data_IF_089994191928
#
_entry.id   IF_089994191928
#
_cell.length_a   1.000
_cell.length_b   1.000
_cell.length_c   1.000
_cell.angle_alpha   90.00
_cell.angle_beta   90.00
_cell.angle_gamma   90.00
#
_symmetry.space_group_name_H-M   'P 1'
#
loop_
_entity.id
_entity.type
_entity.pdbx_description
1 polymer ?
#
# COMPACT_ATOMS: atom_id res chain seq x y z
N UNK A 1 -0.21 -52.58 35.26
CA UNK A 1 1.01 -53.32 34.79
C UNK A 1 1.08 -53.17 33.09
N UNK A 2 1.94 -52.43 32.33
CA UNK A 2 3.32 -52.08 32.46
C UNK A 2 3.48 -50.78 32.18
N UNK A 3 4.38 -50.12 33.43
CA UNK A 3 5.27 -48.42 32.78
C UNK A 3 5.75 -48.90 31.80
N UNK A 4 6.05 -48.17 31.29
CA UNK A 4 7.01 -47.49 30.23
C UNK A 4 7.83 -45.79 30.55
N UNK A 5 8.75 -46.16 30.94
CA UNK A 5 10.06 -45.26 31.36
C UNK A 5 10.17 -43.78 29.96
N UNK A 6 10.30 -42.90 30.07
CA UNK A 6 11.06 -41.73 28.49
C UNK A 6 12.29 -41.52 29.67
N UNK A 7 12.88 -41.86 29.41
CA UNK A 7 14.78 -41.30 29.62
C UNK A 7 14.84 -39.98 28.81
N UNK A 8 14.65 -38.77 29.04
CA UNK A 8 15.18 -37.69 28.99
C UNK A 8 16.94 -37.73 28.52
N UNK A 9 17.50 -37.60 27.23
CA UNK A 9 18.57 -37.38 26.76
C UNK A 9 19.08 -36.11 27.29
N UNK A 10 19.82 -35.59 27.70
CA UNK A 10 20.97 -34.29 27.74
C UNK A 10 21.94 -33.80 26.91
N UNK A 11 21.80 -33.62 26.15
CA UNK A 11 23.00 -33.10 25.33
C UNK A 11 23.84 -32.39 25.78
N UNK A 12 24.81 -32.75 26.35
CA UNK A 12 26.29 -31.80 27.16
C UNK A 12 26.69 -31.42 25.49
N UNK A 13 26.63 -29.82 24.96
CA UNK A 13 27.81 -29.43 24.18
C UNK A 13 29.02 -29.00 24.99
N UNK A 14 30.02 -29.51 24.19
CA UNK A 14 31.51 -29.38 24.97
C UNK A 14 31.96 -28.34 24.57
N UNK A 15 32.74 -27.40 25.18
CA UNK A 15 33.38 -25.82 24.42
C UNK A 15 34.49 -26.39 24.67
N UNK A 16 35.17 -26.08 22.91
CA UNK A 16 36.07 -26.72 22.69
C UNK A 16 36.88 -25.32 23.10
N UNK A 17 37.85 -24.68 23.58
CA UNK A 17 38.92 -23.19 23.33
C UNK A 17 39.83 -23.45 22.39
N UNK A 18 39.61 -22.93 21.03
CA UNK A 18 40.56 -22.71 20.65
C UNK A 18 41.18 -21.26 20.06
N UNK A 19 42.63 -21.23 20.88
CA UNK A 19 43.22 -20.45 20.80
C UNK A 19 43.62 -18.96 19.44
N UNK A 20 43.19 -17.78 19.79
CA UNK A 20 43.40 -17.25 18.65
C UNK A 20 44.93 -16.28 18.85
N UNK A 21 45.39 -17.23 17.28
CA UNK A 21 46.82 -16.30 16.56
C UNK A 21 46.00 -15.17 16.48
N UNK A 22 47.02 -14.14 16.94
CA UNK A 22 46.52 -12.79 16.18
C UNK A 22 47.68 -12.77 15.37
N UNK A 23 47.29 -12.59 14.19
CA UNK A 23 47.27 -12.31 12.66
C UNK A 23 46.98 -10.40 12.59
N UNK A 24 48.04 -9.86 12.42
CA UNK A 24 48.20 -8.52 12.36
C UNK A 24 47.92 -8.19 11.01
N UNK A 25 46.66 -8.08 10.56
CA UNK A 25 46.01 -7.77 8.77
C UNK A 25 46.18 -6.17 8.69
N UNK A 26 47.33 -5.79 8.06
CA UNK A 26 47.13 -4.48 7.51
C UNK A 26 45.85 -3.61 7.50
N UNK A 27 45.73 -2.19 7.87
CA UNK A 27 44.53 -1.53 7.47
C UNK A 27 43.97 -2.34 6.30
N UNK A 28 44.60 -1.90 5.07
CA UNK A 28 44.44 -2.14 3.31
C UNK A 28 43.71 -2.94 3.34
N UNK A 29 44.18 -4.29 3.50
CA UNK A 29 43.78 -5.84 3.57
C UNK A 29 42.33 -6.16 4.75
N UNK A 30 42.20 -5.43 5.44
CA UNK A 30 40.86 -5.48 6.33
C UNK A 30 39.78 -4.31 5.98
N UNK A 31 40.17 -3.31 4.95
CA UNK A 31 38.79 -3.01 3.78
C UNK A 31 38.38 -3.46 2.75
N UNK A 32 39.30 -3.88 1.84
CA UNK A 32 39.11 -4.34 0.92
C UNK A 32 38.60 -5.69 1.53
N UNK A 33 38.41 -6.75 2.37
CA UNK A 33 37.82 -7.52 2.82
C UNK A 33 36.42 -7.45 2.97
N UNK A 34 36.15 -6.10 3.91
CA UNK A 34 34.96 -6.08 4.21
C UNK A 34 34.52 -5.70 3.49
N UNK A 35 34.53 -4.51 1.92
CA UNK A 35 34.03 -5.01 0.71
C UNK A 35 33.57 -6.15 0.10
N UNK A 36 34.60 -6.61 -0.20
CA UNK A 36 34.16 -8.12 -0.54
C UNK A 36 33.46 -8.80 0.12
N UNK A 37 32.97 -8.97 1.68
CA UNK A 37 32.06 -9.87 2.26
C UNK A 37 31.17 -8.81 1.97
N UNK A 38 30.98 -7.17 1.89
CA UNK A 38 29.40 -6.34 1.89
C UNK A 38 29.00 -6.56 0.74
N UNK A 39 29.46 -7.39 -0.48
CA UNK A 39 29.23 -7.50 -1.96
C UNK A 39 28.98 -8.50 -1.96
N UNK A 40 29.43 -9.50 -1.36
CA UNK A 40 29.25 -11.25 -1.01
C UNK A 40 27.77 -10.93 -0.54
N UNK A 41 27.36 -10.28 0.43
CA UNK A 41 26.55 -10.26 1.15
C UNK A 41 24.91 -9.60 0.29
N UNK A 42 25.29 -8.64 -0.26
CA UNK A 42 24.50 -8.06 -0.64
C UNK A 42 23.94 -8.78 -2.16
N UNK A 43 24.53 -9.33 -2.55
CA UNK A 43 24.35 -10.48 -4.09
C UNK A 43 23.44 -11.73 -3.50
N UNK A 44 24.19 -12.10 -2.03
CA UNK A 44 23.52 -13.28 -1.65
C UNK A 44 21.70 -12.27 -1.19
N UNK A 45 21.83 -11.36 -0.55
CA UNK A 45 20.56 -10.75 -0.62
C UNK A 45 19.73 -10.26 -1.42
N UNK A 46 20.04 -9.92 -2.64
CA UNK A 46 19.50 -10.18 -3.83
C UNK A 46 18.79 -11.19 -4.63
N UNK A 47 19.34 -12.18 -4.43
CA UNK A 47 19.33 -13.73 -4.88
C UNK A 47 17.74 -13.91 -4.15
N UNK A 48 17.90 -13.83 -2.93
CA UNK A 48 17.01 -14.42 -1.97
C UNK A 48 15.64 -13.39 -2.70
N UNK A 49 16.20 -12.00 -2.49
CA UNK A 49 14.83 -11.13 -2.83
C UNK A 49 14.29 -11.55 -4.17
N UNK A 50 14.94 -11.95 -5.25
CA UNK A 50 14.60 -12.66 -6.52
C UNK A 50 13.93 -14.03 -6.38
N UNK A 51 14.40 -14.87 -6.22
CA UNK A 51 13.82 -16.06 -5.63
C UNK A 51 12.55 -15.94 -4.63
N UNK A 52 11.88 -15.05 -3.50
CA UNK A 52 10.93 -14.38 -3.14
C UNK A 52 9.85 -14.17 -3.75
N UNK A 53 10.18 -12.92 -4.46
CA UNK A 53 9.33 -12.97 -5.42
C UNK A 53 8.82 -14.10 -6.67
N UNK A 54 9.49 -14.66 -7.19
CA UNK A 54 9.14 -15.40 -7.68
C UNK A 54 8.45 -16.66 -6.87
N UNK A 55 8.68 -17.05 -5.87
CA UNK A 55 7.72 -17.54 -4.91
C UNK A 55 6.19 -17.23 -4.54
N UNK A 56 6.31 -15.67 -4.28
CA UNK A 56 4.94 -14.94 -4.48
C UNK A 56 4.24 -14.80 -5.94
N UNK A 57 4.93 -15.03 -6.93
CA UNK A 57 3.97 -15.12 -7.93
C UNK A 57 2.97 -16.59 -7.93
N UNK A 58 3.93 -17.59 -7.46
CA UNK A 58 3.43 -18.99 -7.86
C UNK A 58 2.50 -19.17 -6.51
N UNK A 59 2.09 -17.79 -5.84
CA UNK A 59 1.33 -18.73 -4.43
C UNK A 59 -0.58 -18.53 -5.50
N UNK A 60 -1.60 -19.07 -5.32
CA UNK A 60 -2.48 -18.73 -5.24
C UNK A 60 -3.23 -17.87 -4.50
N UNK A 61 -3.45 -16.37 -5.32
CA UNK A 61 -3.90 -14.99 -4.70
C UNK A 61 -5.31 -15.11 -5.18
N UNK A 62 -6.37 -13.97 -4.29
CA UNK A 62 -7.52 -13.90 -5.37
C UNK A 62 -6.82 -12.31 -5.97
N UNK A 63 -7.27 -12.25 -7.57
CA UNK A 63 -7.23 -11.31 -8.22
C UNK A 63 -7.84 -9.80 -7.67
N UNK A 64 -7.17 -8.92 -8.24
CA UNK A 64 -7.66 -7.77 -7.29
C UNK A 64 -9.19 -7.09 -8.09
N UNK A 65 -9.84 -6.72 -7.06
CA UNK A 65 -11.49 -6.51 -7.85
C UNK A 65 -12.26 -7.45 -8.56
N UNK A 66 -11.66 -8.74 -8.16
CA UNK A 66 -12.36 -10.24 -7.92
C UNK A 66 -13.81 -10.38 -6.81
N UNK A 67 -15.00 -10.85 -7.19
CA UNK A 67 -15.66 -10.94 -6.12
C UNK A 67 -14.99 -11.54 -5.10
N UNK A 68 -13.97 -12.79 -5.17
CA UNK A 68 -13.22 -13.45 -4.17
C UNK A 68 -11.89 -12.38 -3.39
N UNK A 69 -11.79 -11.68 -4.25
CA UNK A 69 -10.98 -10.34 -3.51
C UNK A 69 -11.32 -9.96 -2.18
N UNK A 70 -12.63 -8.78 -2.80
CA UNK A 70 -13.70 -8.45 -2.03
C UNK A 70 -14.01 -9.44 -0.80
N UNK A 71 -14.66 -10.26 -1.28
CA UNK A 71 -14.85 -11.66 -0.01
C UNK A 71 -13.77 -11.39 1.08
N UNK A 72 -12.20 -11.77 0.47
CA UNK A 72 -11.36 -12.04 1.48
C UNK A 72 -11.22 -10.70 2.65
N UNK A 73 -11.25 -9.76 1.65
CA UNK A 73 -11.11 -8.27 2.35
C UNK A 73 -11.86 -7.82 3.51
N UNK A 74 -12.87 -8.56 3.54
CA UNK A 74 -14.23 -8.18 4.40
C UNK A 74 -13.93 -8.51 5.51
N UNK A 75 -13.15 -9.69 5.67
CA UNK A 75 -12.67 -10.87 6.53
C UNK A 75 -11.32 -10.52 7.53
N UNK A 76 -10.44 -10.29 7.05
CA UNK A 76 -9.23 -9.78 7.26
C UNK A 76 -9.36 -7.86 7.23
N UNK A 77 -8.09 -7.95 8.46
CA UNK A 77 -7.57 -6.20 7.68
C UNK A 77 -6.47 -6.20 6.81
N UNK A 78 -6.45 -5.61 6.04
CA UNK A 78 -5.68 -4.98 4.67
C UNK A 78 -4.62 -3.78 5.23
N UNK A 79 -3.71 -3.97 4.46
CA UNK A 79 -2.77 -3.13 4.46
C UNK A 79 -3.28 -1.42 4.38
N UNK A 80 -4.25 -0.91 3.61
CA UNK A 80 -4.72 0.01 3.04
C UNK A 80 -5.32 0.55 4.38
N UNK A 81 -6.22 -0.41 4.95
CA UNK A 81 -7.28 -0.05 6.55
C UNK A 81 -6.43 0.36 7.33
N UNK A 82 -5.14 -0.53 7.85
CA UNK A 82 -4.58 -0.78 8.87
C UNK A 82 -4.38 0.90 9.64
N UNK A 83 -4.08 1.79 9.00
CA UNK A 83 -3.75 3.10 9.79
C UNK A 83 -5.49 3.37 10.18
N UNK A 84 -6.40 3.21 9.80
CA UNK A 84 -8.05 2.71 10.85
C UNK A 84 -7.91 2.56 12.19
N UNK A 85 -7.07 1.20 11.69
CA UNK A 85 -7.15 0.77 13.46
C UNK A 85 -5.99 1.30 14.52
N UNK A 86 -4.88 1.96 13.84
CA UNK A 86 -3.95 2.71 14.76
C UNK A 86 -4.06 4.23 15.44
N UNK A 87 -3.71 4.44 16.13
CA UNK A 87 -3.66 5.52 17.02
C UNK A 87 -2.52 6.69 16.52
N UNK A 88 -2.56 8.12 16.72
CA UNK A 88 -1.30 8.54 16.51
C UNK A 88 -0.53 8.83 17.65
N UNK A 89 -0.37 7.51 18.38
CA UNK A 89 0.34 7.58 19.54
C UNK A 89 2.29 7.24 19.42
N UNK A 90 2.76 7.56 20.51
CA UNK A 90 4.20 7.61 20.10
C UNK A 90 4.55 6.61 19.75
N UNK A 91 3.91 5.35 19.99
CA UNK A 91 4.70 3.87 19.57
C UNK A 91 4.35 3.40 18.13
N UNK A 92 3.27 4.36 17.95
CA UNK A 92 2.84 4.09 15.96
C UNK A 92 3.63 5.04 15.53
N UNK A 93 3.82 6.35 15.83
CA UNK A 93 4.23 7.75 14.80
C UNK A 93 5.95 8.49 14.95
N UNK A 94 6.28 7.70 16.24
CA UNK A 94 7.61 8.27 16.98
C UNK A 94 8.84 8.37 15.79
N UNK A 95 9.12 6.89 15.41
CA UNK A 95 9.78 6.78 14.02
C UNK A 95 9.76 7.20 12.82
N UNK A 96 8.28 7.37 12.58
CA UNK A 96 7.77 8.01 11.24
C UNK A 96 8.50 9.26 11.14
N UNK A 97 8.22 10.33 12.48
CA UNK A 97 8.42 11.86 12.60
C UNK A 97 10.34 11.83 12.94
N UNK A 98 10.59 10.78 12.95
CA UNK A 98 11.62 11.25 12.87
C UNK A 98 12.55 10.70 11.60
N UNK A 99 12.25 10.33 11.14
CA UNK A 99 12.79 9.52 9.85
C UNK A 99 12.39 11.01 8.48
N UNK A 100 11.51 11.83 8.61
CA UNK A 100 11.09 12.86 7.90
C UNK A 100 11.28 14.18 8.89
N UNK A 101 11.73 13.81 9.91
CA UNK A 101 12.39 15.39 10.86
C UNK A 101 11.42 16.16 10.89
N UNK A 102 9.84 15.38 11.56
CA UNK A 102 9.18 16.34 11.73
C UNK A 102 8.93 17.22 12.91
N UNK A 103 9.18 18.02 13.31
CA UNK A 103 9.69 18.26 14.88
C UNK A 103 8.46 18.95 15.14
N UNK A 104 7.57 19.30 15.14
CA UNK A 104 6.23 19.49 15.50
C UNK A 104 5.12 19.09 15.66
N UNK A 105 5.29 17.46 15.04
CA UNK A 105 4.86 16.36 15.00
C UNK A 105 3.91 15.97 16.89
N UNK A 106 2.75 16.08 16.44
CA UNK A 106 1.54 16.16 17.70
C UNK A 106 1.23 14.28 18.14
N UNK A 107 1.76 13.69 18.86
CA UNK A 107 0.88 12.83 19.59
C UNK A 107 -0.15 12.76 20.10
N UNK A 108 -0.79 11.63 19.96
CA UNK A 108 -2.70 11.79 20.76
C UNK A 108 -2.77 10.47 20.57
N UNK A 109 -3.31 9.56 21.29
CA UNK A 109 -3.88 8.03 21.97
C UNK A 109 -5.39 8.16 21.50
N UNK A 110 -5.75 8.82 21.38
CA UNK A 110 -7.03 9.32 20.83
C UNK A 110 -7.15 9.23 19.67
N UNK A 111 -6.36 9.80 18.56
CA UNK A 111 -6.45 10.09 17.43
C UNK A 111 -6.30 9.36 16.25
N UNK A 112 -6.94 8.71 15.25
CA UNK A 112 -7.05 8.21 14.73
C UNK A 112 -5.90 8.72 13.28
N UNK A 113 -4.44 7.69 13.17
CA UNK A 113 -3.70 7.79 12.24
C UNK A 113 -4.63 7.86 10.70
N UNK A 114 -5.26 7.40 10.17
CA UNK A 114 -6.24 7.56 9.47
C UNK A 114 -6.75 8.84 8.95
N UNK A 115 -6.69 9.97 8.86
CA UNK A 115 -7.32 11.33 8.60
C UNK A 115 -8.88 11.21 7.97
N UNK A 116 -9.30 10.16 7.26
CA UNK A 116 -10.39 9.78 6.47
C UNK A 116 -10.93 8.65 7.32
N UNK A 117 -10.95 8.04 7.79
CA UNK A 117 -11.55 7.20 8.49
C UNK A 117 -11.20 6.61 9.43
N UNK A 118 -12.39 6.68 11.17
CA UNK A 118 -11.86 6.34 12.30
C UNK A 118 -12.12 4.62 12.48
N UNK A 119 -11.70 4.52 13.66
CA UNK A 119 -11.91 2.99 14.11
C UNK A 119 -13.00 2.67 13.70
N UNK A 120 -13.98 3.05 14.98
CA UNK A 120 -15.34 2.81 14.98
C UNK A 120 -16.12 2.50 13.68
N UNK A 121 -15.70 3.87 12.31
CA UNK A 121 -16.67 3.74 11.22
C UNK A 121 -16.04 2.70 10.45
N UNK A 122 -14.39 2.12 10.33
CA UNK A 122 -13.75 1.04 10.09
C UNK A 122 -14.22 -0.33 10.79
N UNK A 123 -14.49 -0.73 11.54
CA UNK A 123 -15.21 -1.74 12.57
C UNK A 123 -16.66 -1.99 11.39
N UNK A 124 -17.54 -1.10 11.76
CA UNK A 124 -18.66 -0.90 10.83
C UNK A 124 -18.83 -1.06 9.61
N UNK A 125 -18.15 -0.53 9.11
CA UNK A 125 -17.56 -0.91 7.49
C UNK A 125 -17.64 -2.16 6.89
N UNK A 126 -16.59 -2.73 7.94
CA UNK A 126 -16.50 -4.55 8.03
C UNK A 126 -17.64 -4.97 8.76
N UNK A 127 -18.36 -4.71 9.16
CA UNK A 127 -19.26 -6.14 9.63
C UNK A 127 -20.49 -5.74 8.57
N UNK A 128 -20.74 -4.24 8.02
CA UNK A 128 -21.77 -4.19 7.60
C UNK A 128 -21.60 -5.07 5.66
N UNK A 129 -20.70 -5.12 5.47
CA UNK A 129 -19.49 -5.77 4.33
C UNK A 129 -19.44 -6.92 4.22
N UNK A 130 -19.79 -7.44 5.33
CA UNK A 130 -19.33 -9.12 5.87
C UNK A 130 -20.99 -9.44 5.76
N UNK A 131 -21.93 -9.03 6.40
CA UNK A 131 -23.17 -8.93 5.77
C UNK A 131 -23.69 -9.16 4.75
N UNK A 132 -23.04 -8.72 3.49
CA UNK A 132 -23.49 -8.39 2.21
C UNK A 132 -24.07 -7.50 1.36
N UNK A 133 -24.10 -6.41 2.90
CA UNK A 133 -23.91 -5.10 2.80
C UNK A 133 -23.03 -4.01 1.77
N UNK A 134 -23.45 -3.39 0.66
CA UNK A 134 -22.59 -2.89 -0.31
C UNK A 134 -22.13 -1.39 0.27
N UNK A 135 -20.93 -1.18 0.76
CA UNK A 135 -20.55 -0.42 1.61
C UNK A 135 -19.13 0.46 0.50
N UNK A 136 -19.23 0.06 -0.44
CA UNK A 136 -17.73 0.54 -1.08
C UNK A 136 -18.39 1.21 -2.40
N UNK A 137 -18.41 2.76 -2.10
CA UNK A 137 -18.73 3.76 -3.20
C UNK A 137 -17.14 4.31 -4.06
N UNK A 138 -17.17 4.32 -5.27
CA UNK A 138 -15.90 4.76 -5.78
C UNK A 138 -16.66 6.52 -5.91
N UNK A 139 -15.70 6.91 -5.38
CA UNK A 139 -15.24 8.79 -5.37
C UNK A 139 -14.78 9.24 -6.49
N UNK A 140 -15.15 10.19 -6.78
CA UNK A 140 -14.30 11.05 -8.14
C UNK A 140 -12.73 10.71 -8.00
N UNK A 141 -11.88 11.13 -6.53
CA UNK A 141 -10.80 10.48 -6.18
C UNK A 141 -10.07 9.44 -6.62
N UNK A 142 -11.00 8.21 -5.89
CA UNK A 142 -10.77 6.76 -6.37
C UNK A 142 -10.61 6.55 -7.78
N UNK A 143 -11.90 7.10 -8.47
CA UNK A 143 -11.92 6.92 -10.17
C UNK A 143 -10.57 8.13 -10.74
N UNK A 144 -10.13 8.89 -10.27
CA UNK A 144 -9.19 9.92 -11.03
C UNK A 144 -7.60 8.49 -10.58
N UNK A 145 -7.46 8.22 -9.41
CA UNK A 145 -6.64 7.22 -8.77
C UNK A 145 -6.93 5.87 -10.11
N UNK A 146 -7.30 5.37 -9.73
CA UNK A 146 -7.63 4.26 -10.85
C UNK A 146 -7.28 4.42 -12.58
N UNK A 147 -7.69 5.67 -13.48
CA UNK A 147 -7.49 5.91 -14.31
C UNK A 147 -5.71 6.54 -14.56
N UNK A 148 -5.27 6.57 -13.79
CA UNK A 148 -3.65 6.99 -13.61
C UNK A 148 -2.54 6.48 -13.00
N UNK A 149 -2.93 5.29 -12.17
CA UNK A 149 -2.50 4.09 -11.52
C UNK A 149 -0.93 3.09 -12.85
N UNK A 150 -2.06 3.45 -14.21
CA UNK A 150 -0.95 2.75 -14.82
C UNK A 150 -0.05 3.35 -15.63
N UNK A 151 -0.73 5.03 -15.89
CA UNK A 151 0.28 5.90 -15.95
C UNK A 151 1.67 6.06 -15.32
N UNK A 152 1.24 6.41 -14.02
CA UNK A 152 2.21 6.13 -13.07
C UNK A 152 3.32 5.08 -13.14
N UNK A 153 2.71 3.66 -13.27
CA UNK A 153 3.35 2.77 -13.23
C UNK A 153 4.32 2.50 -14.95
N UNK A 154 4.13 3.13 -15.93
CA UNK A 154 4.57 3.26 -16.27
C UNK A 154 5.89 4.17 -16.51
N UNK A 155 5.37 5.55 -16.05
CA UNK A 155 6.74 6.34 -15.60
C UNK A 155 7.31 5.41 -14.88
N UNK A 156 7.18 4.94 -13.92
CA UNK A 156 7.75 4.34 -13.11
C UNK A 156 8.70 3.12 -13.49
N UNK A 157 8.24 2.57 -14.25
CA UNK A 157 9.38 1.27 -15.61
C UNK A 157 10.44 2.52 -15.83
N UNK A 158 9.25 3.19 -16.75
CA UNK A 158 10.95 3.96 -17.72
C UNK A 158 12.01 4.63 -16.66
N UNK A 159 11.59 5.04 -15.56
CA UNK A 159 12.70 5.52 -14.33
C UNK A 159 13.83 4.52 -14.17
N UNK A 160 12.73 3.86 -13.42
CA UNK A 160 13.78 2.48 -13.05
C UNK A 160 14.85 1.54 -13.85
N UNK A 161 13.85 1.21 -14.86
CA UNK A 161 14.19 0.89 -16.09
C UNK A 161 14.07 -0.90 -15.34
N UNK A 162 13.43 -1.24 -14.58
CA UNK A 162 12.53 -2.59 -14.26
C UNK A 162 11.58 -3.09 -14.78
N UNK A 163 11.32 -4.46 -14.86
CA UNK A 163 9.93 -4.82 -14.58
C UNK A 163 9.27 -5.07 -13.14
N UNK A 164 8.09 -4.42 -13.27
CA UNK A 164 7.13 -4.94 -12.30
C UNK A 164 5.92 -6.00 -12.40
N UNK A 165 6.22 -6.76 -11.16
CA UNK A 165 4.67 -8.06 -11.56
C UNK A 165 3.31 -7.00 -10.70
N UNK A 166 2.60 -7.85 -11.36
CA UNK A 166 1.22 -7.53 -10.87
C UNK A 166 1.02 -8.77 -9.76
N UNK A 167 -0.15 -8.34 -8.20
CA UNK A 167 0.07 -9.23 -7.10
C UNK A 167 -1.71 -8.84 -6.86
N UNK A 168 -2.45 -9.92 -6.63
CA UNK A 168 -3.48 -10.15 -6.08
C UNK A 168 -3.50 -9.58 -4.72
N UNK A 169 -3.94 -10.21 -3.83
CA UNK A 169 -4.17 -10.23 -2.35
C UNK A 169 -3.80 -11.08 -1.73
N UNK A 170 -2.16 -10.71 -1.00
CA UNK A 170 -1.53 -11.21 -0.37
C UNK A 170 -1.56 -11.53 1.21
N UNK A 171 -1.37 -12.43 1.33
CA UNK A 171 -1.67 -13.35 3.24
C UNK A 171 -0.70 -12.65 3.81
N UNK A 172 -0.28 -12.56 4.87
CA UNK A 172 0.73 -12.50 5.85
C UNK A 172 0.94 -14.17 6.10
N UNK A 173 1.93 -14.68 5.81
CA UNK A 173 2.47 -15.99 5.93
C UNK A 173 2.21 -16.56 7.11
N UNK A 174 2.06 -15.98 8.25
CA UNK A 174 1.45 -16.24 9.64
C UNK A 174 0.53 -15.64 10.27
N UNK A 175 -0.09 -14.61 10.01
CA UNK A 175 -1.35 -14.06 10.22
C UNK A 175 -2.34 -13.68 9.47
N UNK A 176 -2.79 -14.91 9.27
CA UNK A 176 -3.79 -15.40 8.28
C UNK A 176 -5.03 -14.07 8.36
N UNK A 177 -5.25 -13.45 9.13
CA UNK A 177 -6.20 -12.12 9.29
C UNK A 177 -5.59 -11.01 8.85
N UNK A 178 -4.03 -10.62 8.20
CA UNK A 178 -3.63 -9.62 7.71
C UNK A 178 -3.38 -9.89 6.28
N UNK A 179 -3.57 -8.27 5.06
CA UNK A 179 -2.72 -9.18 3.45
C UNK A 179 -2.71 -7.44 3.26
N UNK A 180 -2.19 -7.87 2.25
CA UNK A 180 -2.28 -6.53 1.21
C UNK A 180 -2.22 -6.92 -0.17
N UNK A 181 -2.64 -5.99 -0.84
CA UNK A 181 -2.41 -6.31 -2.17
C UNK A 181 -1.43 -4.78 -3.03
N UNK A 182 -0.51 -5.09 -3.42
CA UNK A 182 1.03 -4.04 -3.79
C UNK A 182 0.28 -3.50 -5.41
N UNK A 183 0.75 -2.43 -5.52
CA UNK A 183 0.26 -2.16 -6.84
C UNK A 183 1.26 -2.43 -7.87
N UNK A 184 2.71 -3.19 -7.44
CA UNK A 184 3.32 -4.09 -8.08
C UNK A 184 4.98 -4.40 -7.02
N UNK A 185 5.54 -5.24 -7.46
CA UNK A 185 6.81 -5.68 -6.99
C UNK A 185 7.57 -5.89 -8.15
N UNK A 186 8.98 -5.19 -8.42
CA UNK A 186 9.85 -5.02 -8.67
C UNK A 186 10.66 -6.56 -9.31
N UNK A 187 11.41 -6.92 -9.78
CA UNK A 187 11.69 -8.05 -10.34
C UNK A 187 13.18 -8.03 -9.68
N UNK A 188 13.51 -7.27 -9.01
CA UNK A 188 14.66 -7.16 -7.39
C UNK A 188 13.72 -7.21 -6.23
N UNK A 189 12.18 -7.43 -6.18
CA UNK A 189 12.04 -7.05 -5.00
C UNK A 189 11.76 -5.92 -4.34
N UNK A 190 11.65 -4.65 -4.66
CA UNK A 190 11.48 -3.46 -4.58
C UNK A 190 9.86 -3.49 -4.95
N UNK A 191 9.22 -3.60 -3.73
CA UNK A 191 7.95 -3.10 -3.80
C UNK A 191 7.23 -1.79 -3.71
N UNK A 192 6.00 -1.42 -5.09
CA UNK A 192 5.64 -0.63 -5.19
C UNK A 192 4.33 -0.33 -4.87
N UNK A 193 4.20 1.40 -4.01
CA UNK A 193 2.68 2.14 -4.05
C UNK A 193 2.63 2.97 -4.62
N UNK A 194 1.49 2.78 -5.68
CA UNK A 194 1.31 4.21 -6.25
C UNK A 194 0.31 5.15 -5.79
N UNK A 195 0.26 6.46 -6.02
CA UNK A 195 -0.91 7.20 -5.37
C UNK A 195 -0.73 8.91 -6.83
N UNK A 196 -2.04 8.59 -7.39
CA UNK A 196 -2.32 9.65 -7.85
C UNK A 196 -3.36 10.91 -7.59
N UNK A 197 -2.59 11.42 -6.56
CA UNK A 197 -3.81 12.49 -6.12
C UNK A 197 -4.45 13.71 -6.92
N UNK A 198 -5.74 13.64 -7.15
CA UNK A 198 -6.27 14.69 -7.77
C UNK A 198 -5.75 16.08 -7.36
N UNK A 199 -6.12 16.49 -5.88
CA UNK A 199 -6.02 17.89 -5.25
C UNK A 199 -5.10 18.03 -4.33
N UNK A 200 -4.30 16.94 -3.88
CA UNK A 200 -3.34 16.99 -2.28
C UNK A 200 -1.71 17.14 -3.45
N UNK A 201 -1.36 18.04 -2.27
CA UNK A 201 0.30 18.60 -3.18
C UNK A 201 1.31 17.17 -2.91
N UNK A 202 1.81 16.85 -3.55
CA UNK A 202 2.99 16.01 -3.27
C UNK A 202 4.38 17.07 -2.61
N UNK A 203 4.72 16.33 -1.47
CA UNK A 203 5.81 16.79 -0.45
C UNK A 203 6.74 16.14 -0.53
N UNK A 204 6.77 15.06 -1.18
CA UNK A 204 8.88 14.16 -0.77
C UNK A 204 8.38 13.56 0.24
N UNK A 205 6.86 13.91 1.34
CA UNK A 205 7.13 13.22 2.57
C UNK A 205 5.57 12.33 2.55
N UNK A 206 5.69 10.93 2.44
CA UNK A 206 4.42 10.14 2.40
C UNK A 206 3.82 10.29 3.53
N UNK A 207 2.45 10.69 3.98
CA UNK A 207 1.12 10.70 4.39
C UNK A 207 1.20 9.43 5.01
N UNK A 208 1.13 9.77 6.63
CA UNK A 208 0.93 8.85 7.94
C UNK A 208 0.71 7.53 7.48
N UNK A 209 -0.87 8.01 7.05
CA UNK A 209 -1.26 6.43 6.87
C UNK A 209 -1.13 5.66 5.73
N UNK A 210 -0.06 6.47 4.55
CA UNK A 210 0.40 5.57 3.54
C UNK A 210 1.39 5.41 3.89
N UNK A 211 2.45 5.59 5.03
CA UNK A 211 3.76 4.98 5.55
C UNK A 211 3.46 3.80 6.10
N UNK A 212 2.10 3.87 7.07
CA UNK A 212 1.43 2.71 7.78
C UNK A 212 1.08 1.44 6.59
N UNK A 213 0.67 2.11 5.51
CA UNK A 213 0.10 1.31 4.57
C UNK A 213 0.88 -0.20 3.77
N UNK A 214 2.34 0.69 3.44
CA UNK A 214 3.86 0.36 3.16
C UNK A 214 3.98 -0.69 4.15
N UNK A 215 4.58 0.02 5.13
CA UNK A 215 5.04 -0.84 6.27
C UNK A 215 4.17 -1.87 6.31
N UNK A 216 3.00 -2.37 6.16
CA UNK A 216 2.11 -3.64 6.45
C UNK A 216 2.25 -4.55 5.20
N UNK A 217 2.68 -3.55 4.04
CA UNK A 217 2.44 -3.96 2.63
C UNK A 217 4.18 -5.14 2.86
N UNK A 218 4.83 -4.56 3.45
CA UNK A 218 6.10 -4.91 3.57
C UNK A 218 6.23 -5.87 4.52
N UNK A 219 5.56 -6.17 5.39
CA UNK A 219 5.12 -7.13 6.69
C UNK A 219 5.02 -9.04 5.62
N UNK A 220 3.65 -8.37 4.82
CA UNK A 220 2.63 -9.18 3.94
C UNK A 220 3.36 -9.67 3.08
N UNK A 221 4.27 -9.38 2.17
CA UNK A 221 5.10 -9.52 1.76
C UNK A 221 6.73 -10.04 1.85
N UNK A 222 7.37 -9.98 3.46
CA UNK A 222 8.33 -10.44 3.27
C UNK A 222 9.23 -9.78 2.66
N UNK A 223 9.52 -8.40 2.23
CA UNK A 223 10.07 -7.98 1.66
C UNK A 223 11.02 -7.03 2.59
N UNK A 224 12.11 -6.27 1.73
CA UNK A 224 12.82 -5.40 2.75
C UNK A 224 12.45 -3.77 2.70
N UNK A 225 11.75 -3.06 1.47
CA UNK A 225 11.57 -2.01 0.60
C UNK A 225 10.75 -2.26 -0.37
N UNK A 226 10.25 -0.61 -0.36
CA UNK A 226 9.04 -0.18 -1.15
C UNK A 226 9.56 0.97 -1.91
N UNK A 227 8.98 1.53 -3.20
CA UNK A 227 9.12 2.85 -3.44
C UNK A 227 8.05 3.40 -3.45
N UNK A 228 7.07 4.40 -3.03
CA UNK A 228 5.93 5.10 -2.86
C UNK A 228 6.21 5.81 -3.51
N UNK A 229 5.53 5.91 -4.68
CA UNK A 229 5.22 6.78 -6.08
C UNK A 229 4.27 7.62 -5.79
N UNK A 230 4.27 8.94 -5.85
CA UNK A 230 3.23 10.23 -6.08
C UNK A 230 3.35 10.84 -7.34
N UNK A 231 2.26 10.91 -8.13
CA UNK A 231 2.53 11.84 -9.61
C UNK A 231 0.83 12.44 -9.41
N UNK A 232 1.26 13.71 -9.55
CA UNK A 232 0.54 14.86 -10.04
C UNK A 232 0.49 15.02 -11.31
N UNK A 233 -0.78 14.24 -11.70
CA UNK A 233 -1.16 14.46 -13.50
C UNK A 233 -2.55 15.55 -13.75
N UNK A 234 -2.60 16.45 -14.42
CA UNK A 234 -3.19 17.47 -15.26
C UNK A 234 -3.88 16.51 -16.48
N UNK A 235 -5.40 16.84 -16.43
CA UNK A 235 -5.60 17.03 -18.03
C UNK A 235 -5.44 18.15 -18.44
N UNK A 236 -5.75 17.69 -20.38
CA UNK A 236 -5.81 18.74 -21.22
C UNK A 236 -6.70 18.96 -21.75
N UNK A 237 -7.41 20.23 -21.49
CA UNK A 237 -8.39 19.82 -22.54
C UNK A 237 -8.75 19.83 -23.78
N UNK A 238 -7.31 20.30 -24.58
CA UNK A 238 -7.79 20.30 -26.23
C UNK A 238 -6.47 19.58 -26.72
N UNK A 239 -6.11 19.31 -27.53
CA UNK A 239 -5.50 18.56 -28.70
C UNK A 239 -4.26 19.73 -28.74
N UNK A 240 -4.43 21.30 -29.17
CA UNK A 240 -3.58 21.92 -29.37
C UNK A 240 -2.96 22.42 -28.25
N UNK A 241 -3.39 22.70 -27.17
CA UNK A 241 -2.60 23.00 -25.85
C UNK A 241 -1.83 21.96 -25.68
N UNK A 242 -2.50 20.03 -25.73
CA UNK A 242 -1.39 19.38 -25.58
C UNK A 242 -0.08 19.23 -26.33
N UNK A 243 -0.59 19.44 -27.33
CA UNK A 243 0.78 19.70 -28.63
C UNK A 243 1.80 21.03 -28.63
N UNK A 244 1.42 22.07 -27.40
CA UNK A 244 2.06 22.88 -27.57
C UNK A 244 3.56 22.61 -26.05
N UNK A 245 2.85 21.70 -25.19
CA UNK A 245 3.68 21.23 -24.04
C UNK A 245 4.68 20.60 -24.64
N UNK A 246 6.15 21.42 -24.34
CA UNK A 246 7.26 21.01 -24.56
C UNK A 246 8.10 20.41 -23.23
N UNK A 247 9.32 19.60 -22.76
CA UNK A 247 9.71 19.06 -21.65
C UNK A 247 9.12 18.58 -20.36
N UNK A 248 7.77 18.39 -20.72
CA UNK A 248 6.99 17.84 -19.59
C UNK A 248 6.44 16.49 -20.73
N UNK A 249 6.70 15.05 -19.28
CA UNK A 249 6.07 13.44 -19.58
C UNK A 249 4.47 14.28 -20.17
N UNK A 250 4.15 13.84 -20.65
CA UNK A 250 2.85 14.48 -21.46
C UNK A 250 2.26 12.78 -22.19
N UNK A 251 1.02 12.35 -21.96
CA UNK A 251 0.55 11.12 -22.88
C UNK A 251 -0.95 11.50 -23.18
N UNK A 252 -1.96 10.22 -23.77
CA UNK A 252 -3.19 9.58 -23.95
C UNK A 252 -3.53 8.87 -23.33
N UNK A 253 -4.70 8.95 -22.63
CA UNK A 253 -5.07 7.66 -22.30
C UNK A 253 -6.86 7.88 -23.34
N UNK A 254 -6.78 6.11 -23.83
CA UNK A 254 -8.05 6.36 -24.52
C UNK A 254 -9.00 5.97 -23.77
N UNK A 255 -9.96 6.40 -23.40
CA UNK A 255 -11.51 6.14 -23.09
C UNK A 255 -12.37 5.58 -23.65
N UNK A 256 -12.92 4.30 -23.19
CA UNK A 256 -13.94 3.72 -24.31
C UNK A 256 -15.11 4.11 -23.43
N UNK A 257 -16.01 4.69 -24.31
CA UNK A 257 -17.63 4.96 -24.48
C UNK A 257 -18.38 3.60 -24.23
N UNK A 258 -18.89 2.77 -23.16
CA UNK A 258 -19.34 1.98 -23.00
C UNK A 258 -20.72 2.19 -23.19
N UNK A 259 -21.60 1.03 -23.39
CA UNK A 259 -23.39 1.50 -23.73
C UNK A 259 -23.71 1.17 -21.73
N UNK A 260 -24.70 1.85 -21.50
CA UNK A 260 -25.57 2.65 -19.96
C UNK A 260 -25.29 1.01 -19.29
N UNK A 261 -24.87 -0.43 -19.58
CA UNK A 261 -25.19 -1.42 -18.53
C UNK A 261 -23.92 -2.02 -18.09
N UNK A 262 -22.68 -1.28 -18.36
CA UNK A 262 -21.28 -1.89 -17.65
C UNK A 262 -21.05 -0.57 -16.93
N UNK A 263 -20.47 -0.87 -15.90
CA UNK A 263 -20.48 -0.19 -14.63
C UNK A 263 -18.97 0.35 -14.24
N UNK A 264 -18.44 -0.33 -15.15
CA UNK A 264 -16.71 0.30 -15.46
C UNK A 264 -16.24 0.58 -16.51
N UNK A 265 -15.59 2.16 -15.83
CA UNK A 265 -15.02 2.52 -17.33
C UNK A 265 -13.61 2.07 -17.91
N UNK A 266 -13.53 1.38 -19.05
CA UNK A 266 -12.25 1.00 -19.70
C UNK A 266 -11.41 2.03 -20.57
N UNK A 267 -10.33 1.70 -20.47
CA UNK A 267 -9.05 2.22 -20.55
C UNK A 267 -7.94 2.11 -21.17
N UNK A 268 -7.60 2.75 -22.24
CA UNK A 268 -6.45 1.64 -22.83
C UNK A 268 -5.05 2.69 -22.91
N UNK A 269 -3.98 1.86 -22.37
CA UNK A 269 -2.67 2.62 -22.34
C UNK A 269 -1.71 2.52 -23.04
N UNK A 270 -0.80 3.35 -23.60
CA UNK A 270 0.50 3.05 -24.40
C UNK A 270 1.14 2.30 -23.60
N UNK A 271 1.49 1.21 -24.00
CA UNK A 271 2.61 0.56 -23.15
C UNK A 271 4.33 0.74 -23.27
N UNK A 272 5.05 0.28 -22.65
CA UNK A 272 6.33 0.23 -23.00
C UNK A 272 7.16 -0.19 -24.21
N UNK A 273 6.52 -1.40 -25.02
CA UNK A 273 6.97 -1.88 -26.06
C UNK A 273 6.17 -0.71 -26.92
N UNK A 274 5.43 0.33 -26.59
CA UNK A 274 4.73 1.25 -27.95
C UNK A 274 5.51 2.58 -27.80
N UNK A 275 6.15 2.94 -26.45
CA UNK A 275 6.63 4.11 -26.20
C UNK A 275 7.55 5.10 -27.22
N UNK A 276 7.81 4.33 -27.89
CA UNK A 276 9.10 4.47 -28.94
C UNK A 276 7.95 5.57 -30.42
N UNK A 277 6.93 5.20 -30.41
CA UNK A 277 5.62 5.72 -31.33
C UNK A 277 5.37 7.12 -30.45
N UNK A 278 5.22 7.80 -30.92
CA UNK A 278 4.53 9.48 -30.42
C UNK A 278 3.49 9.06 -29.89
N UNK A 279 2.73 9.48 -28.58
CA UNK A 279 1.18 9.51 -28.28
C UNK A 279 0.19 9.45 -29.20
N UNK A 280 0.25 11.22 -29.86
CA UNK A 280 -1.08 11.04 -30.30
C UNK A 280 -0.78 9.96 -31.69
N UNK A 281 -0.07 9.66 -32.31
CA UNK A 281 -0.05 8.70 -33.69
C UNK A 281 -0.51 7.32 -33.06
N UNK A 282 0.41 6.66 -31.72
CA UNK A 282 0.20 5.22 -31.16
C UNK A 282 -2.09 5.82 -30.62
N UNK A 283 -2.18 6.51 -30.39
CA UNK A 283 -3.77 6.88 -29.62
C UNK A 283 -5.12 6.86 -30.78
N UNK A 284 -4.24 7.22 -31.92
CA UNK A 284 -5.27 7.33 -33.22
C UNK A 284 -4.67 5.79 -33.73
N UNK A 285 -3.83 5.46 -34.56
CA UNK A 285 -3.62 3.80 -34.56
C UNK A 285 -4.36 3.00 -33.65
N UNK A 286 -4.65 2.97 -32.73
CA UNK A 286 -5.44 2.33 -31.32
C UNK A 286 -6.97 2.55 -31.86
N UNK A 287 -7.31 3.99 -31.61
CA UNK A 287 -8.78 4.68 -31.99
C UNK A 287 -9.29 3.60 -33.75
N UNK A 288 -8.22 3.90 -34.43
CA UNK A 288 -9.00 2.96 -35.84
C UNK A 288 -9.04 1.53 -35.64
N UNK A 289 -8.56 0.72 -34.80
CA UNK A 289 -9.27 -0.12 -34.13
C UNK A 289 -10.50 -0.58 -33.77
N UNK A 290 -10.85 0.41 -32.83
CA UNK A 290 -12.38 0.57 -32.15
C UNK A 290 -13.23 1.61 -33.43
N UNK A 291 -14.66 0.58 -33.29
CA UNK A 291 -15.84 1.17 -33.49
C UNK A 291 -16.15 2.98 -33.40
N UNK A 292 -15.78 3.75 -34.35
CA UNK A 292 -16.34 4.98 -34.16
C UNK A 292 -17.47 5.46 -33.12
N UNK A 293 -17.03 6.69 -32.71
CA UNK A 293 -17.89 6.84 -31.75
C UNK A 293 -18.02 6.61 -30.59
N UNK A 294 -17.38 5.22 -29.81
CA UNK A 294 -17.19 4.31 -29.06
C UNK A 294 -15.94 4.79 -27.92
N UNK A 295 -15.52 5.76 -28.08
CA UNK A 295 -14.19 5.93 -27.74
C UNK A 295 -14.53 7.49 -27.55
N UNK A 296 -13.05 8.03 -26.67
CA UNK A 296 -12.49 9.19 -26.52
C UNK A 296 -11.03 9.61 -26.23
N UNK A 297 -10.25 10.48 -26.76
CA UNK A 297 -8.94 10.78 -26.02
C UNK A 297 -8.98 11.73 -24.95
N UNK A 298 -7.87 11.27 -23.78
CA UNK A 298 -8.01 12.22 -22.50
C UNK A 298 -6.42 12.31 -22.70
N UNK A 299 -6.17 13.90 -22.88
CA UNK A 299 -4.20 14.21 -23.03
C UNK A 299 -4.48 14.66 -21.69
N UNK A 300 -3.16 14.14 -20.99
CA UNK A 300 -2.51 14.37 -19.86
C UNK A 300 -1.24 14.70 -19.65
N UNK A 301 -0.75 15.16 -18.77
CA UNK A 301 0.33 16.10 -18.29
C UNK A 301 1.09 15.17 -17.24
N UNK A 302 2.90 15.24 -16.64
CA UNK A 302 3.00 14.94 -15.75
C UNK A 302 3.87 15.84 -14.80
N UNK A 303 3.10 16.91 -14.35
CA UNK A 303 3.51 18.17 -13.72
C UNK A 303 4.20 17.90 -12.59
N UNK A 304 4.11 16.94 -11.83
CA UNK A 304 5.41 16.88 -10.94
C UNK A 304 5.31 14.37 -10.66
N UNK A 305 5.85 14.22 -9.93
CA UNK A 305 6.28 13.09 -9.11
C UNK A 305 7.00 12.93 -8.20
N UNK A 306 6.72 12.12 -7.09
CA UNK A 306 8.44 11.79 -6.31
C UNK A 306 8.16 10.31 -6.07
N UNK A 307 9.70 9.67 -5.97
CA UNK A 307 9.92 8.01 -5.47
C UNK A 307 10.50 8.42 -4.47
N UNK A 308 9.76 8.35 -2.84
CA UNK A 308 10.47 7.91 -1.95
C UNK A 308 10.75 6.30 -1.66
N UNK A 309 11.82 6.16 -1.14
CA UNK A 309 12.16 4.34 -0.74
C UNK A 309 11.89 4.40 0.67
N UNK A 310 11.07 3.08 1.07
CA UNK A 310 10.31 3.32 2.50
C UNK A 310 11.24 1.85 3.13
N UNK A 311 11.93 1.54 3.87
CA UNK A 311 12.53 0.32 4.40
C UNK A 311 11.82 -0.38 5.85
N UNK A 312 11.39 -0.97 5.50
CA UNK A 312 10.43 -2.28 6.46
C UNK A 312 11.29 -1.68 8.03
N UNK A 313 9.97 -2.09 8.95
CA UNK A 313 10.81 -1.97 9.89
C UNK A 313 9.68 -2.62 10.74
N UNK A 314 10.81 -3.91 11.14
CA UNK A 314 10.26 -4.95 11.86
C UNK A 314 9.75 -4.45 13.47
N UNK A 315 10.59 -3.59 14.11
CA UNK A 315 10.52 -3.32 15.39
C UNK A 315 8.93 -2.51 15.55
N UNK A 316 8.83 -1.55 14.66
CA UNK A 316 7.74 -0.43 14.39
C UNK A 316 6.16 -1.78 14.25
N UNK A 317 6.64 -3.16 13.41
CA UNK A 317 5.65 -3.83 13.02
C UNK A 317 5.21 -4.24 14.30
N UNK A 318 6.22 -4.93 15.37
CA UNK A 318 5.91 -5.73 16.57
C UNK A 318 5.20 -4.63 17.26
N UNK A 319 5.47 -3.44 18.07
CA UNK A 319 5.09 -2.77 18.72
C UNK A 319 3.52 -2.42 18.21
N UNK A 320 3.04 -2.59 16.70
CA UNK A 320 1.44 -2.28 16.46
C UNK A 320 0.78 -3.25 16.22
N UNK A 321 1.18 -4.43 16.49
CA UNK A 321 1.15 -5.78 15.89
C UNK A 321 -0.22 -6.09 17.16
N UNK A 322 -0.35 -5.86 18.38
CA UNK A 322 -0.67 -6.09 19.38
C UNK A 322 -2.07 -5.67 19.23
N UNK A 323 -2.28 -4.13 18.66
CA UNK A 323 -3.36 -2.82 18.83
C UNK A 323 -3.85 -3.26 17.18
N UNK A 324 -3.69 -3.99 16.17
CA UNK A 324 -4.01 -4.89 14.99
C UNK A 324 -4.85 -5.80 15.29
N UNK A 325 -4.14 -6.82 16.37
CA UNK A 325 -4.98 -7.90 16.74
C UNK A 325 -6.07 -7.80 17.47
N UNK A 326 -6.15 -6.70 18.35
CA UNK A 326 -7.29 -6.37 19.03
C UNK A 326 -8.76 -5.69 18.21
N UNK A 327 -7.89 -4.73 17.01
CA UNK A 327 -9.13 -4.48 16.65
C UNK A 327 -9.52 -5.10 15.89
N UNK A 328 -9.04 -6.45 15.12
CA UNK A 328 -9.47 -7.61 14.01
C UNK A 328 -10.03 -8.10 15.15
N UNK A 329 -9.86 -8.65 16.30
CA UNK A 329 -10.72 -9.67 17.54
C UNK A 329 -12.01 -8.87 17.41
N UNK A 330 -12.22 -7.33 17.91
CA UNK A 330 -13.30 -7.04 17.74
C UNK A 330 -14.41 -6.92 16.93
N UNK A 331 -13.85 -6.52 15.66
CA UNK A 331 -14.56 -7.33 14.07
C UNK A 331 -14.92 -8.25 14.09
N UNK A 332 -14.21 -9.59 14.52
CA UNK A 332 -14.50 -10.67 14.62
C UNK A 332 -16.00 -11.11 14.93
N UNK A 333 -15.60 -10.45 16.53
CA UNK A 333 -16.76 -10.80 18.06
C UNK A 333 -18.14 -10.21 16.79
N UNK A 334 -18.16 -9.24 16.24
CA UNK A 334 -19.09 -8.43 15.68
C UNK A 334 -19.96 -8.98 14.94
N UNK A 335 -19.27 -9.26 13.88
CA UNK A 335 -19.77 -9.97 12.82
C UNK A 335 -20.20 -11.80 13.30
N UNK A 336 -19.98 -12.17 14.22
CA UNK A 336 -20.31 -13.32 14.91
C UNK A 336 -21.38 -13.08 15.60
N UNK A 337 -21.64 -12.17 16.01
CA UNK A 337 -22.68 -11.51 17.66
C UNK A 337 -23.43 -9.87 16.93
N UNK A 338 -24.43 -10.64 16.23
CA UNK A 338 -25.39 -9.63 15.22
C UNK A 338 -25.93 -8.79 16.96
N UNK A 339 -26.54 -9.04 17.85
CA UNK A 339 -27.50 -8.14 19.12
C UNK A 339 -25.98 -7.51 19.62
N UNK A 340 -24.83 -7.59 19.67
CA UNK A 340 -23.48 -6.97 20.13
C UNK A 340 -22.87 -6.07 18.67
N UNK A 341 -23.65 -6.32 17.89
CA UNK A 341 -22.90 -5.16 16.91
C UNK A 341 -23.70 -4.19 16.67
N UNK A 342 -25.47 -4.61 16.64
CA UNK A 342 -26.82 -3.74 16.74
C UNK A 342 -26.54 -2.77 17.95
N UNK A 343 -25.96 -3.15 19.39
CA UNK A 343 -25.70 -2.08 19.99
C UNK A 343 -24.52 -1.05 20.06
N UNK A 344 -23.79 -1.81 19.67
CA UNK A 344 -22.65 -1.43 19.02
C UNK A 344 -22.29 -0.22 18.00
N UNK A 345 -23.44 -0.47 17.13
CA UNK A 345 -23.75 0.53 16.28
C UNK A 345 -24.75 1.35 16.67
N UNK A 346 -25.64 1.79 17.38
CA UNK A 346 -26.56 2.45 18.48
C UNK A 346 -25.65 3.03 19.28
N UNK A 347 -24.93 3.18 19.83
CA UNK A 347 -24.28 3.59 20.45
C UNK A 347 -22.66 4.37 20.20
N UNK A 348 -22.84 3.99 18.57
CA UNK A 348 -21.63 5.23 17.80
C UNK A 348 -22.57 6.29 17.13
N UNK A 349 -23.81 5.39 16.90
CA UNK A 349 -24.79 6.67 16.29
C UNK A 349 -25.47 7.59 17.57
N UNK A 350 -25.47 7.57 18.50
CA UNK A 350 -25.89 8.35 19.68
C UNK A 350 -24.55 9.27 19.89
N UNK A 351 -23.54 8.71 19.98
CA UNK A 351 -22.58 9.62 20.43
C UNK A 351 -21.99 10.57 19.21
N UNK A 352 -22.35 9.93 18.18
CA UNK A 352 -21.83 11.59 16.62
C UNK A 352 -22.53 12.39 16.71
N UNK A 353 -24.02 11.66 16.88
CA UNK A 353 -25.16 12.67 17.16
C UNK A 353 -25.29 13.99 18.29
N UNK A 354 -24.75 13.25 19.48
CA UNK A 354 -24.13 14.52 20.38
C UNK A 354 -23.07 15.32 20.37
N UNK A 355 -22.05 14.60 19.63
CA UNK A 355 -21.28 15.64 19.31
C UNK A 355 -21.11 16.72 17.76
N UNK A 356 -22.48 16.33 17.55
CA UNK A 356 -23.00 17.11 16.27
C UNK A 356 -23.95 18.25 16.89
N UNK A 357 -24.95 18.17 17.72
CA UNK A 357 -25.37 19.02 18.61
C UNK A 357 -24.64 19.93 19.18
N UNK A 358 -23.22 19.28 20.13
CA UNK A 358 -22.37 20.28 20.71
C UNK A 358 -21.68 20.91 19.47
N UNK A 359 -21.37 20.84 18.35
CA UNK A 359 -20.93 22.07 17.61
C UNK A 359 -21.40 23.08 17.04
N UNK A 360 -22.70 22.54 16.94
CA UNK A 360 -23.68 23.41 16.70
C UNK A 360 -24.15 24.62 17.52
N UNK A 361 -24.22 24.03 19.05
CA UNK A 361 -24.19 24.87 20.12
C UNK A 361 -22.96 25.88 20.43
N UNK A 362 -21.74 25.67 20.18
CA UNK A 362 -20.54 25.75 20.38
C UNK A 362 -20.35 26.83 19.07
N UNK A 363 -21.07 26.54 17.93
CA UNK A 363 -20.90 27.84 16.67
C UNK A 363 -22.25 29.19 16.75
N UNK A 364 -23.35 28.71 17.63
CA UNK A 364 -24.06 29.43 17.45
C UNK A 364 -23.59 30.33 18.67
N UNK A 365 -23.14 29.51 19.86
CA UNK A 365 -22.31 30.96 20.96
C UNK A 365 -21.35 31.98 20.52
N UNK A 366 -20.83 31.12 19.14
CA UNK A 366 -19.48 32.64 18.62
C UNK A 366 -20.48 33.28 17.30
N UNK A 367 -21.54 33.79 17.44
CA UNK A 367 -22.21 34.43 16.72
C UNK A 367 -23.21 35.38 17.49
N UNK A 368 -22.65 35.47 18.90
CA UNK A 368 -23.37 36.54 19.84
C UNK A 368 -22.38 36.94 20.34
#
# INVERSE_FOLDING_TARGET
MEEADTTQDSVVVEDTDTKQDSVVVEDTDMIVANGVINKLNTTKRLNYLKQRVKTLLKKPQPVQRSPEWFFTRNTIITASEAASCLTMSRAVCEKYAKLYNLTNFKFNDTKSTNSYEKMEDYIIKKCKAFNGENVFFDSKYTLWGKKYEEVALNLYKNIKKTEVYEFGLLKHPILSWLGASPDGITREGVMLEIKCPLTRKITGIPPLHYYIQVQIQLECAFLDEADFLECDIKEIETYEEYNEIKDIPKGIVINILEEPDNSETKYIYQNAKESEIEPYEWANGKGKELKEGSYSFIYYKIVNYSIVNIKRDKEWFNNVKNDLINVHKKIRFYQNNKSEYDKYFESIKLLKNKKHIQNINESVCLLD
#
